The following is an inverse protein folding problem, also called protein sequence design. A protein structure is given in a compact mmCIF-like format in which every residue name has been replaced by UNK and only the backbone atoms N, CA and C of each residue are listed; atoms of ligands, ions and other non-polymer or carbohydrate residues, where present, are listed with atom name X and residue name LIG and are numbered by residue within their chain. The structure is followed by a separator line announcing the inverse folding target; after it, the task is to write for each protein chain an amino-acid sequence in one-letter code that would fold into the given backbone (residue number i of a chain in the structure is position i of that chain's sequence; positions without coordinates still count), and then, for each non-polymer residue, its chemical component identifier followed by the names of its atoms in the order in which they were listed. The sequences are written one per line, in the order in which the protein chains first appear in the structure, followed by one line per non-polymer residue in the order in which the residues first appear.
data_IF_741196596630
#
_entry.id   IF_741196596630
#
_cell.length_a   1.000
_cell.length_b   1.000
_cell.length_c   1.000
_cell.angle_alpha   90.00
_cell.angle_beta   90.00
_cell.angle_gamma   90.00
#
_symmetry.space_group_name_H-M   'P 1'
#
loop_
_entity.id
_entity.type
_entity.pdbx_description
1 polymer ?
#
# COMPACT_ATOMS: atom_id res chain seq x y z
N UNK A 1 -12.16 -9.47 16.07
CA UNK A 1 -12.74 -8.90 14.99
C UNK A 1 -12.02 -7.94 14.24
N UNK A 2 -11.04 -7.04 15.06
CA UNK A 2 -10.19 -6.09 14.84
C UNK A 2 -9.10 -6.69 13.58
N UNK A 3 -8.96 -8.01 14.26
CA UNK A 3 -7.18 -8.46 13.38
C UNK A 3 -8.03 -8.36 11.53
N UNK A 4 -9.57 -8.66 11.99
CA UNK A 4 -9.95 -9.15 10.00
C UNK A 4 -10.35 -7.71 9.50
N UNK A 5 -10.34 -6.93 10.00
CA UNK A 5 -10.23 -5.44 9.52
C UNK A 5 -8.88 -4.84 9.46
N UNK A 6 -7.82 -5.12 9.85
CA UNK A 6 -6.32 -5.27 9.93
C UNK A 6 -6.22 -5.61 8.28
N UNK A 7 -6.30 -6.92 8.35
CA UNK A 7 -5.76 -7.97 7.22
C UNK A 7 -6.72 -7.42 5.93
N UNK A 8 -7.97 -7.12 6.12
CA UNK A 8 -9.22 -6.59 5.21
C UNK A 8 -8.28 -4.80 4.86
N UNK A 9 -7.99 -4.02 5.87
CA UNK A 9 -7.31 -2.54 5.10
C UNK A 9 -5.93 -2.95 4.46
N UNK A 10 -5.23 -3.71 4.59
CA UNK A 10 -3.74 -4.27 4.72
C UNK A 10 -4.01 -4.68 2.56
N UNK A 11 -5.08 -5.84 2.76
CA UNK A 11 -5.19 -6.36 1.17
C UNK A 11 -5.67 -4.92 0.74
N UNK A 12 -6.81 -4.68 1.11
CA UNK A 12 -7.61 -3.05 0.31
C UNK A 12 -6.40 -1.96 -0.03
N UNK A 13 -5.32 -1.68 1.03
CA UNK A 13 -4.26 -0.71 0.58
C UNK A 13 -3.15 -1.71 -0.68
N UNK A 14 -2.83 -2.61 -0.26
CA UNK A 14 -1.99 -3.25 -1.29
C UNK A 14 -2.68 -3.40 -2.67
N UNK A 15 -3.87 -3.65 -2.75
CA UNK A 15 -4.76 -3.40 -4.01
C UNK A 15 -4.48 -2.35 -4.35
N UNK A 16 -4.60 -1.68 -3.88
CA UNK A 16 -5.13 0.02 -4.02
C UNK A 16 -3.11 0.71 -4.66
N UNK A 17 -2.19 0.56 -4.29
CA UNK A 17 -1.15 0.82 -4.59
C UNK A 17 -0.38 0.09 -5.66
N UNK A 18 -1.14 -1.02 -6.30
CA UNK A 18 -1.02 -1.95 -7.39
C UNK A 18 -1.85 -1.11 -8.42
N UNK A 19 -3.22 -0.69 -8.32
CA UNK A 19 -3.81 -0.21 -9.57
C UNK A 19 -3.47 1.47 -9.49
N UNK A 20 -2.81 1.73 -8.23
CA UNK A 20 -2.10 3.28 -8.55
C UNK A 20 -1.38 3.34 -9.35
N UNK A 21 -0.09 2.16 -9.69
CA UNK A 21 1.16 2.28 -10.46
C UNK A 21 0.68 1.47 -11.45
N UNK A 22 -0.26 0.69 -11.72
CA UNK A 22 -1.18 0.48 -13.02
C UNK A 22 -1.54 1.95 -13.41
N UNK A 23 -2.11 2.92 -12.93
CA UNK A 23 -2.69 3.75 -13.59
C UNK A 23 -1.50 4.61 -14.09
N UNK A 24 -0.52 4.93 -12.92
CA UNK A 24 1.24 5.57 -13.32
C UNK A 24 1.44 5.29 -15.05
N UNK A 25 1.68 4.06 -15.16
CA UNK A 25 2.03 3.57 -16.37
C UNK A 25 0.74 3.66 -17.38
N UNK A 26 -0.57 3.26 -17.01
CA UNK A 26 -1.51 4.04 -18.18
C UNK A 26 -1.49 5.27 -18.60
N UNK A 27 -0.61 6.08 -17.92
CA UNK A 27 -0.79 7.77 -18.01
C UNK A 27 0.69 8.22 -18.79
N UNK A 28 1.95 6.92 -18.55
CA UNK A 28 2.74 7.18 -19.68
C UNK A 28 2.59 6.56 -20.85
N UNK A 29 1.78 5.68 -21.01
CA UNK A 29 1.65 5.09 -22.02
C UNK A 29 0.42 5.93 -22.78
N UNK A 30 -0.58 6.99 -22.30
CA UNK A 30 -1.29 7.47 -22.89
C UNK A 30 -1.27 8.91 -22.30
N UNK A 31 -0.15 9.48 -23.41
CA UNK A 31 0.10 11.17 -22.88
C UNK A 31 -1.00 12.19 -23.76
N UNK A 32 -1.99 11.74 -23.98
CA UNK A 32 -2.63 12.71 -24.90
C UNK A 32 -3.90 12.81 -24.01
N UNK A 33 -4.01 11.60 -22.85
CA UNK A 33 -5.15 11.79 -22.62
C UNK A 33 -5.30 13.11 -21.79
N UNK A 34 -6.74 13.52 -21.63
CA UNK A 34 -6.61 15.19 -20.51
C UNK A 34 -6.70 14.79 -19.55
N UNK A 35 -6.42 15.50 -18.34
CA UNK A 35 -6.71 15.76 -16.86
C UNK A 35 -7.71 14.77 -16.11
N UNK A 36 -8.65 14.90 -17.19
CA UNK A 36 -10.16 14.63 -16.75
C UNK A 36 -10.43 13.19 -17.34
N UNK A 37 -9.84 12.94 -18.57
CA UNK A 37 -9.52 11.12 -18.84
C UNK A 37 -8.88 10.83 -18.10
N UNK A 38 -7.60 11.08 -17.48
CA UNK A 38 -6.98 10.47 -16.79
C UNK A 38 -7.12 10.03 -15.23
N UNK A 39 -8.58 11.31 -14.65
CA UNK A 39 -9.26 10.83 -13.33
C UNK A 39 -9.85 10.08 -13.44
N UNK A 40 -10.65 9.73 -14.55
CA UNK A 40 -11.73 8.76 -14.81
C UNK A 40 -11.24 7.42 -15.72
N UNK A 41 -9.98 7.05 -15.40
CA UNK A 41 -9.47 6.03 -16.26
C UNK A 41 -9.60 4.95 -15.06
N UNK A 42 -10.12 3.82 -15.63
CA UNK A 42 -10.51 2.26 -14.90
C UNK A 42 -9.34 2.12 -13.88
N UNK A 43 -7.79 2.25 -13.88
CA UNK A 43 -7.21 2.00 -13.04
C UNK A 43 -6.83 2.80 -12.05
N UNK A 44 -7.60 4.24 -12.06
CA UNK A 44 -7.42 5.50 -11.20
C UNK A 44 -8.27 5.52 -10.27
N UNK A 45 -9.41 4.78 -10.71
CA UNK A 45 -11.21 5.02 -9.90
C UNK A 45 -11.02 3.66 -9.13
N UNK A 46 -10.37 2.36 -9.69
CA UNK A 46 -9.88 1.36 -9.18
C UNK A 46 -8.86 1.70 -7.57
N UNK A 47 -8.04 2.07 -8.23
CA UNK A 47 -7.26 2.34 -6.97
C UNK A 47 -7.35 3.54 -5.77
N UNK A 48 -8.38 4.32 -6.51
CA UNK A 48 -8.97 5.33 -5.56
C UNK A 48 -10.59 4.26 -3.91
N UNK A 49 -10.99 3.53 -5.25
CA UNK A 49 -12.22 2.95 -4.43
C UNK A 49 -11.55 1.90 -3.37
N UNK A 50 -10.33 0.95 -3.73
CA UNK A 50 -9.35 0.31 -2.89
C UNK A 50 -8.98 0.94 -1.64
N UNK A 51 -8.44 2.50 -1.68
CA UNK A 51 -8.33 3.48 -1.14
C UNK A 51 -9.06 3.81 -0.41
N UNK A 52 -10.12 3.81 -0.43
CA UNK A 52 -11.15 4.76 0.34
C UNK A 52 -11.95 3.39 1.37
N UNK A 53 -11.61 2.06 0.58
CA UNK A 53 -12.38 0.86 1.26
C UNK A 53 -11.18 0.39 2.15
N UNK A 54 -10.07 0.87 2.52
CA UNK A 54 -8.68 0.56 3.19
C UNK A 54 -8.64 1.53 4.03
N UNK A 55 -8.95 3.05 3.66
CA UNK A 55 -9.13 4.22 5.12
C UNK A 55 -10.48 3.60 6.00
N UNK A 56 -11.51 3.18 5.11
CA UNK A 56 -12.71 3.21 6.01
C UNK A 56 -11.98 1.67 6.83
N UNK A 57 -11.71 0.66 6.75
CA UNK A 57 -11.11 -0.62 7.52
C UNK A 57 -10.32 -0.01 8.38
N UNK A 58 -9.30 0.84 8.23
CA UNK A 58 -8.05 0.96 9.18
C UNK A 58 -8.33 2.13 10.31
N UNK A 59 -9.70 2.69 10.09
CA UNK A 59 -10.33 3.45 10.95
C UNK A 59 -10.63 2.80 12.44
N UNK A 60 -11.37 1.37 11.29
CA UNK A 60 -11.99 0.65 12.68
C UNK A 60 -10.68 -0.04 13.38
N UNK A 61 -9.58 -0.13 13.18
CA UNK A 61 -8.22 -0.96 13.17
C UNK A 61 -7.91 0.41 14.31
N UNK A 62 -7.79 1.65 14.13
CA UNK A 62 -7.12 2.63 14.89
C UNK A 62 -8.21 2.75 16.18
N UNK A 63 -9.18 2.46 16.16
CA UNK A 63 -10.10 2.81 17.16
C UNK A 63 -10.54 1.63 18.55
N UNK A 64 -9.23 0.83 17.91
CA UNK A 64 -9.02 -0.52 19.02
C UNK A 64 -7.57 -0.69 19.39
N UNK A 65 -6.62 -0.26 17.97
CA UNK A 65 -5.35 -0.74 18.67
C UNK A 65 -4.41 0.75 18.83
N UNK A 66 -3.46 0.59 19.57
CA UNK A 66 -2.56 1.67 20.08
C UNK A 66 -2.10 2.29 18.52
N UNK A 67 -1.37 3.10 18.23
CA UNK A 67 -0.75 3.74 17.41
C UNK A 67 0.80 2.83 17.13
N UNK A 68 1.37 2.65 18.17
CA UNK A 68 2.80 2.20 18.46
C UNK A 68 2.00 0.59 18.05
N UNK A 69 1.37 0.16 18.39
CA UNK A 69 1.38 -1.51 17.56
C UNK A 69 0.73 -1.36 16.48
N UNK A 70 -0.44 -0.56 15.67
CA UNK A 70 -0.91 -0.29 14.76
C UNK A 70 0.76 -0.16 13.22
N UNK A 71 1.19 0.71 13.82
CA UNK A 71 2.19 1.63 12.55
C UNK A 71 2.83 0.28 12.41
N UNK A 72 3.66 -0.79 13.28
CA UNK A 72 4.17 -1.66 12.79
C UNK A 72 3.36 -2.84 11.86
N UNK A 73 2.63 -3.38 12.13
CA UNK A 73 1.65 -4.22 11.61
C UNK A 73 1.49 -3.78 10.09
N UNK A 74 1.07 -2.33 9.72
CA UNK A 74 1.11 -1.76 8.34
C UNK A 74 2.60 -1.48 7.84
N UNK A 75 3.14 -1.86 8.24
CA UNK A 75 4.80 -1.97 7.54
C UNK A 75 4.88 -3.19 6.90
N UNK A 76 4.09 -3.66 7.21
CA UNK A 76 4.21 -5.14 5.92
C UNK A 76 3.76 -4.76 4.76
N UNK A 77 2.81 -3.89 4.36
CA UNK A 77 2.70 -3.32 3.13
C UNK A 77 4.00 -3.01 2.35
N UNK A 78 5.01 -2.63 2.92
CA UNK A 78 6.25 -2.16 2.03
C UNK A 78 6.47 -3.48 1.85
N UNK A 79 6.93 -4.07 2.22
CA UNK A 79 7.38 -5.78 2.11
C UNK A 79 6.42 -6.33 0.73
N UNK A 80 5.24 -6.14 0.83
CA UNK A 80 3.93 -6.73 -0.06
C UNK A 80 4.27 -5.95 -1.23
N UNK A 81 4.45 -4.64 -1.58
CA UNK A 81 4.15 -3.89 -2.32
C UNK A 81 5.92 -4.20 -3.19
N UNK A 82 6.75 -4.12 -2.58
CA UNK A 82 7.68 -4.61 -3.00
C UNK A 82 7.78 -5.63 -3.76
N UNK A 83 7.53 -7.28 -3.32
CA UNK A 83 7.26 -8.13 -3.93
C UNK A 83 6.07 -8.40 -4.82
N UNK A 84 4.84 -7.24 -5.16
CA UNK A 84 4.30 -7.41 -6.44
C UNK A 84 4.81 -6.38 -7.37
N UNK A 85 5.37 -5.11 -6.37
CA UNK A 85 6.41 -4.76 -8.20
C UNK A 85 7.20 -5.63 -8.21
N UNK A 86 7.91 -6.48 -7.82
CA UNK A 86 9.04 -7.73 -8.76
C UNK A 86 7.77 -8.41 -9.62
N UNK A 87 7.05 -9.04 -8.90
CA UNK A 87 5.98 -10.17 -9.71
C UNK A 87 4.88 -10.02 -10.99
N UNK A 88 4.28 -8.19 -10.60
CA UNK A 88 3.65 -7.70 -11.26
C UNK A 88 3.96 -6.66 -12.58
N UNK A 89 5.06 -6.10 -12.10
CA UNK A 89 5.41 -4.84 -13.12
C UNK A 89 7.15 -5.56 -13.38
N UNK A 90 7.78 -6.17 -12.96
CA UNK A 90 8.76 -7.00 -13.73
C UNK A 90 10.03 -6.18 -13.23
N UNK A 91 9.65 -5.39 -12.09
CA UNK A 91 10.60 -4.31 -11.57
C UNK A 91 12.06 -4.78 -11.11
N UNK A 92 13.01 -4.40 -11.53
CA UNK A 92 14.34 -5.66 -10.83
C UNK A 92 14.49 -4.84 -9.65
N UNK A 93 14.19 -5.58 -8.67
CA UNK A 93 14.19 -4.75 -7.28
C UNK A 93 16.25 -5.50 -7.16
N UNK A 94 16.37 -3.80 -6.38
CA UNK A 94 18.55 -3.95 -5.97
C UNK A 94 18.49 -4.08 -4.92
N UNK A 95 19.38 -4.81 -4.70
CA UNK A 95 19.63 -5.54 -3.00
C UNK A 95 19.17 -4.28 -1.79
N UNK A 96 19.88 -3.28 -2.74
CA UNK A 96 19.34 -1.82 -1.58
C UNK A 96 18.10 -2.15 -1.34
N UNK A 97 17.62 -2.10 -1.98
CA UNK A 97 15.99 -1.79 -1.64
C UNK A 97 15.44 -2.91 -0.54
N UNK A 98 15.89 -4.24 -0.49
CA UNK A 98 15.52 -4.80 0.50
C UNK A 98 16.39 -4.64 1.66
N UNK A 99 17.34 -4.18 1.70
CA UNK A 99 18.12 -3.64 3.01
C UNK A 99 17.15 -2.53 3.66
N UNK A 100 16.86 -1.28 2.76
CA UNK A 100 15.83 -0.63 3.23
C UNK A 100 14.68 -0.73 3.98
N UNK A 101 14.01 -1.84 3.17
CA UNK A 101 12.89 -1.99 3.74
C UNK A 101 13.29 -3.23 5.39
N UNK A 102 14.29 -3.74 5.17
CA UNK A 102 14.91 -4.34 6.99
C UNK A 102 14.85 -3.19 7.49
N UNK A 103 15.76 -2.33 7.43
CA UNK A 103 15.46 -0.62 8.00
C UNK A 103 14.33 -0.40 8.54
N UNK A 104 13.65 0.08 7.77
CA UNK A 104 12.26 0.03 8.37
C UNK A 104 11.65 -0.65 9.30
N UNK A 105 11.11 -2.23 8.41
CA UNK A 105 10.96 -3.09 9.80
C UNK A 105 11.77 -2.71 11.34
N UNK A 106 13.24 -3.35 11.00
CA UNK A 106 13.37 -2.71 12.34
C UNK A 106 13.07 -1.35 13.29
N UNK A 107 13.43 -0.48 12.81
CA UNK A 107 12.91 0.71 13.09
C UNK A 107 11.25 1.24 13.52
N UNK A 108 10.93 -0.08 13.04
CA UNK A 108 9.40 0.22 13.16
C UNK A 108 9.00 -1.14 14.03
N UNK A 109 9.64 -1.78 14.18
CA UNK A 109 9.89 -2.98 15.67
C UNK A 109 10.23 -2.29 17.27
N UNK A 110 10.87 -1.45 16.69
CA UNK A 110 11.81 -0.50 17.72
C UNK A 110 10.62 0.48 18.14
N UNK A 111 9.40 0.76 17.86
CA UNK A 111 8.59 1.87 17.91
C UNK A 111 7.33 0.86 18.78
N UNK A 112 7.28 -0.40 18.01
CA UNK A 112 6.13 -1.51 18.85
C UNK A 112 6.68 -2.19 19.94
N UNK A 113 7.75 -2.41 20.22
CA UNK A 113 8.74 -3.20 21.15
C UNK A 113 8.35 -1.68 22.75
N UNK A 114 8.23 -0.64 22.20
CA UNK A 114 8.51 0.05 23.52
C UNK A 114 6.87 0.00 24.26
N UNK A 115 6.29 -0.34 24.42
CA UNK A 115 5.36 -1.29 25.18
C UNK A 115 5.42 -1.17 26.50
#
# INVERSE_FOLDING_TARGET
MTVLLFVLSVLASSLSQYWQKRAAMYFEENPQLSAVGKLFSLPMVLGIVFLGTSAITWLGVLSQWDVSVAYPLLSINFVIMLIVSKMAFNEVIVPKQWLGVMFIMVGVAIIGGAS
#
